data_IF_550496258727
#
_entry.id   IF_550496258727
#
_cell.length_a   1.000
_cell.length_b   1.000
_cell.length_c   1.000
_cell.angle_alpha   90.00
_cell.angle_beta   90.00
_cell.angle_gamma   90.00
#
_symmetry.space_group_name_H-M   'P 1'
#
loop_
_entity.id
_entity.type
_entity.pdbx_description
1 polymer ?
#
# COMPACT_ATOMS: atom_id res chain seq x y z
N UNK A 1 -11.63 -2.71 8.73
CA UNK A 1 -10.76 -3.78 7.46
C UNK A 1 -9.23 -3.83 6.85
N UNK A 2 -9.28 -5.03 7.09
CA UNK A 2 -7.91 -5.73 6.51
C UNK A 2 -7.06 -4.95 5.44
N UNK A 3 -5.65 -5.08 5.66
CA UNK A 3 -4.76 -4.63 4.03
C UNK A 3 -4.98 -5.59 3.37
N UNK A 4 -5.31 -6.64 3.46
CA UNK A 4 -5.89 -7.15 2.44
C UNK A 4 -6.65 -7.66 1.82
N UNK A 5 -8.25 -6.67 2.22
CA UNK A 5 -9.64 -6.25 1.92
C UNK A 5 -9.05 -5.19 1.46
N UNK A 6 -7.77 -4.44 1.54
CA UNK A 6 -7.81 -3.25 0.89
C UNK A 6 -7.49 -3.35 -0.36
N UNK A 7 -6.53 -4.49 -0.48
CA UNK A 7 -5.98 -4.73 -2.51
C UNK A 7 -7.39 -5.65 -2.80
N UNK A 8 -8.06 -6.39 -2.04
CA UNK A 8 -9.43 -7.24 -2.92
C UNK A 8 -10.21 -5.97 -3.45
N UNK A 9 -10.70 -5.12 -2.54
CA UNK A 9 -11.60 -3.92 -2.93
C UNK A 9 -11.02 -3.19 -4.18
N UNK A 10 -9.52 -2.74 -4.55
CA UNK A 10 -8.55 -2.41 -5.52
C UNK A 10 -8.93 -3.13 -6.58
N UNK A 11 -8.46 -4.73 -6.62
CA UNK A 11 -9.03 -5.75 -7.77
C UNK A 11 -9.97 -5.11 -8.42
N UNK A 12 -11.39 -5.39 -7.61
CA UNK A 12 -12.74 -5.10 -7.92
C UNK A 12 -12.59 -3.98 -8.84
N UNK A 13 -11.93 -2.32 -8.47
CA UNK A 13 -12.12 -1.30 -8.92
C UNK A 13 -11.21 -1.72 -10.30
N UNK A 14 -9.87 -2.29 -10.05
CA UNK A 14 -9.12 -2.28 -11.33
C UNK A 14 -10.06 -3.24 -12.49
N UNK A 15 -10.70 -3.85 -12.33
CA UNK A 15 -11.45 -4.87 -13.05
C UNK A 15 -12.35 -4.00 -13.36
N UNK A 16 -13.82 -3.68 -13.13
CA UNK A 16 -14.17 -2.41 -13.53
C UNK A 16 -14.01 -1.27 -14.50
N UNK A 17 -12.25 -0.79 -14.43
CA UNK A 17 -12.21 -0.07 -15.36
C UNK A 17 -11.85 -0.75 -16.83
N UNK A 18 -10.47 -1.92 -16.44
CA UNK A 18 -10.65 -2.99 -17.42
C UNK A 18 -11.91 -3.31 -18.39
N UNK A 19 -13.16 -3.54 -17.68
CA UNK A 19 -14.45 -4.09 -18.60
C UNK A 19 -14.67 -2.62 -19.12
N UNK A 20 -14.72 -1.18 -18.64
CA UNK A 20 -14.74 0.05 -19.33
C UNK A 20 -13.94 0.10 -20.21
N UNK A 21 -12.69 0.04 -20.52
CA UNK A 21 -11.51 0.35 -21.34
C UNK A 21 -12.00 -0.86 -22.40
N UNK A 22 -11.96 -2.05 -22.34
CA UNK A 22 -12.36 -3.24 -23.03
C UNK A 22 -13.42 -2.76 -24.00
N UNK A 23 -15.16 -2.44 -23.25
CA UNK A 23 -15.91 -1.72 -24.42
C UNK A 23 -15.59 -0.72 -24.96
N UNK A 24 -15.01 0.56 -24.20
CA UNK A 24 -14.18 1.87 -25.34
C UNK A 24 -13.51 1.60 -26.48
N UNK A 25 -12.72 -0.08 -26.43
CA UNK A 25 -11.89 -0.38 -27.89
C UNK A 25 -12.84 -0.93 -28.32
N UNK A 26 -14.16 -1.40 -28.11
CA UNK A 26 -15.05 -1.88 -29.05
C UNK A 26 -15.91 -0.88 -29.35
N UNK A 27 -16.11 0.20 -29.29
CA UNK A 27 -16.97 1.42 -29.74
C UNK A 27 -16.44 1.77 -31.14
N UNK A 28 -14.79 2.29 -30.75
CA UNK A 28 -14.22 2.38 -32.54
C UNK A 28 -13.54 3.97 -31.90
N UNK A 29 -13.17 4.60 -32.42
CA UNK A 29 -12.40 5.82 -32.60
C UNK A 29 -13.51 7.36 -31.73
N UNK A 30 -14.47 7.13 -31.94
CA UNK A 30 -15.59 7.71 -31.35
C UNK A 30 -14.93 8.06 -29.90
N UNK A 31 -14.71 6.76 -28.94
CA UNK A 31 -13.79 6.58 -27.43
C UNK A 31 -12.69 6.84 -27.74
N UNK A 32 -12.23 7.51 -28.13
CA UNK A 32 -10.32 7.83 -28.14
C UNK A 32 -10.21 8.84 -26.79
N UNK A 33 -10.70 9.49 -26.30
CA UNK A 33 -10.24 10.19 -25.44
C UNK A 33 -10.98 9.55 -24.26
N UNK A 34 -12.14 9.05 -23.92
CA UNK A 34 -12.46 7.94 -22.93
C UNK A 34 -11.24 7.09 -23.04
N UNK A 35 -10.86 6.19 -23.93
CA UNK A 35 -9.72 5.44 -23.94
C UNK A 35 -8.18 5.67 -23.01
N UNK A 36 -7.77 6.97 -23.62
CA UNK A 36 -7.08 7.41 -23.23
C UNK A 36 -6.80 8.28 -21.36
N UNK A 37 -8.08 8.77 -21.17
CA UNK A 37 -8.63 9.22 -19.89
C UNK A 37 -8.33 7.81 -18.57
N UNK A 38 -8.75 6.66 -19.66
CA UNK A 38 -8.84 5.56 -18.84
C UNK A 38 -7.32 4.61 -18.29
N UNK A 39 -6.49 4.93 -19.59
CA UNK A 39 -5.35 4.65 -19.36
C UNK A 39 -4.30 5.55 -18.30
N UNK A 40 -4.65 6.56 -18.19
CA UNK A 40 -3.98 7.63 -17.62
C UNK A 40 -4.39 6.99 -15.88
N UNK A 41 -6.02 7.10 -15.82
CA UNK A 41 -6.51 6.64 -14.23
C UNK A 41 -5.99 5.80 -13.73
N UNK A 42 -6.14 4.27 -14.86
CA UNK A 42 -5.54 3.03 -14.79
C UNK A 42 -3.99 3.39 -14.08
N UNK A 43 -3.26 3.70 -14.95
CA UNK A 43 -1.65 3.77 -15.09
C UNK A 43 -1.33 4.35 -13.09
N UNK A 44 -2.31 5.24 -12.63
CA UNK A 44 -1.55 5.91 -11.66
C UNK A 44 -2.38 4.50 -10.27
N UNK A 45 -3.70 4.20 -10.45
CA UNK A 45 -4.57 3.73 -9.83
C UNK A 45 -3.49 2.17 -9.08
N UNK A 46 -2.91 1.66 -10.43
CA UNK A 46 -2.40 0.42 -10.63
C UNK A 46 -1.29 0.63 -9.75
N UNK A 47 -0.35 1.46 -10.27
CA UNK A 47 1.12 2.11 -9.15
C UNK A 47 1.02 2.65 -7.51
N UNK A 48 -0.35 3.31 -7.56
CA UNK A 48 -0.95 3.27 -6.05
C UNK A 48 -1.12 1.82 -5.30
N UNK A 49 -1.80 1.03 -6.27
CA UNK A 49 -1.89 -0.58 -5.50
C UNK A 49 -0.41 -1.19 -5.26
N UNK A 50 0.60 -1.22 -6.52
CA UNK A 50 1.43 -1.99 -5.92
C UNK A 50 2.14 -1.57 -5.14
N UNK A 51 2.79 -0.05 -4.92
CA UNK A 51 3.05 0.47 -3.63
C UNK A 51 2.60 -0.43 -2.23
N UNK A 52 1.13 -0.36 -2.16
CA UNK A 52 0.42 -0.65 -0.97
C UNK A 52 0.66 -2.83 -0.74
N UNK A 53 0.78 -2.86 -1.95
CA UNK A 53 1.56 -4.28 -1.80
C UNK A 53 2.92 -4.64 -1.74
N UNK A 54 3.41 -4.19 -2.24
CA UNK A 54 5.32 -3.74 -1.81
C UNK A 54 5.37 -3.58 -0.18
N UNK A 55 4.50 -2.88 0.13
CA UNK A 55 4.23 -2.47 1.14
C UNK A 55 4.09 -3.37 2.54
N UNK A 56 2.85 -4.38 2.31
CA UNK A 56 2.74 -5.71 2.82
C UNK A 56 3.64 -6.83 2.94
N UNK A 57 4.03 -7.09 1.59
CA UNK A 57 5.12 -7.77 1.62
C UNK A 57 6.13 -7.69 2.09
N UNK A 58 6.50 -6.24 2.28
CA UNK A 58 7.81 -6.69 3.05
C UNK A 58 7.48 -5.86 5.23
N UNK A 59 6.22 -5.90 5.18
CA UNK A 59 5.52 -6.17 6.26
C UNK A 59 5.44 -7.90 6.72
N UNK A 60 5.25 -8.30 6.18
CA UNK A 60 5.32 -10.09 6.16
C UNK A 60 6.72 -10.44 5.51
N UNK A 61 7.63 -10.23 5.13
CA UNK A 61 9.14 -10.73 4.97
C UNK A 61 9.70 -11.45 6.08
N UNK A 62 9.43 -11.04 7.41
CA UNK A 62 9.59 -11.76 8.21
C UNK A 62 9.22 -13.56 8.77
N UNK A 63 8.05 -13.78 7.99
CA UNK A 63 7.30 -14.85 7.83
C UNK A 63 7.58 -15.48 6.37
N UNK A 64 7.28 -14.78 5.49
CA UNK A 64 7.81 -15.02 3.89
C UNK A 64 9.00 -16.07 3.77
N UNK A 65 9.72 -15.41 4.37
CA UNK A 65 11.13 -15.31 3.80
C UNK A 65 11.69 -14.31 3.19
N UNK A 66 12.93 -13.89 2.75
CA UNK A 66 13.39 -12.73 2.62
C UNK A 66 13.71 -12.74 0.87
N UNK A 67 13.57 -14.38 0.13
CA UNK A 67 14.30 -14.69 -1.00
C UNK A 67 12.71 -14.56 -1.69
N UNK A 68 12.12 -15.27 -1.13
CA UNK A 68 10.11 -15.44 -1.75
C UNK A 68 9.56 -14.24 -1.53
N UNK A 69 9.71 -13.15 -0.75
CA UNK A 69 9.51 -11.72 -0.91
C UNK A 69 10.12 -11.16 -1.66
N UNK A 70 11.26 -11.08 -2.44
CA UNK A 70 12.35 -10.13 -3.14
C UNK A 70 11.71 -10.55 -4.42
N UNK A 71 11.34 -12.01 -4.88
CA UNK A 71 10.85 -12.52 -6.17
C UNK A 71 10.02 -11.89 -6.34
N UNK A 72 8.66 -12.02 -5.49
CA UNK A 72 7.05 -11.14 -5.51
C UNK A 72 7.40 -9.86 -5.84
N UNK A 73 8.18 -9.15 -5.37
CA UNK A 73 8.22 -7.40 -5.35
C UNK A 73 9.14 -7.18 -6.87
N UNK A 74 10.04 -8.37 -7.56
CA UNK A 74 10.69 -8.33 -8.64
C UNK A 74 9.31 -8.75 -10.12
N UNK A 75 8.62 -9.44 -9.79
CA UNK A 75 7.74 -9.52 -10.90
C UNK A 75 6.66 -8.10 -11.07
N UNK A 76 6.30 -7.32 -9.46
CA UNK A 76 5.71 -6.58 -9.85
C UNK A 76 6.19 -5.22 -10.48
N UNK A 77 7.41 -4.68 -10.37
CA UNK A 77 7.64 -3.92 -11.23
C UNK A 77 8.29 -4.03 -12.71
N UNK A 78 8.12 -5.34 -12.96
CA UNK A 78 8.18 -5.69 -14.65
C UNK A 78 6.56 -4.73 -15.44
N UNK A 79 5.34 -5.20 -14.45
CA UNK A 79 3.68 -5.10 -14.69
C UNK A 79 3.32 -3.77 -15.67
N UNK A 80 3.78 -2.70 -14.68
CA UNK A 80 3.86 -0.98 -15.08
C UNK A 80 4.43 -0.55 -16.39
N UNK A 81 5.42 -1.48 -17.22
CA UNK A 81 6.02 -1.16 -18.31
C UNK A 81 5.22 -1.06 -19.43
N UNK A 82 4.37 -1.49 -19.77
CA UNK A 82 3.28 -1.94 -20.56
C UNK A 82 2.55 -0.52 -20.91
N UNK A 83 1.66 -0.58 -20.17
CA UNK A 83 0.76 0.65 -19.90
C UNK A 83 1.55 2.07 -19.59
N UNK A 84 2.67 1.84 -19.41
CA UNK A 84 3.59 3.54 -18.88
C UNK A 84 3.92 3.70 -20.97
N UNK A 85 3.93 2.39 -21.59
CA UNK A 85 4.52 2.33 -22.74
C UNK A 85 3.16 2.94 -23.77
N UNK A 86 1.89 2.58 -23.58
CA UNK A 86 0.89 2.97 -23.91
C UNK A 86 0.63 4.72 -23.69
N UNK A 87 0.48 5.04 -22.31
CA UNK A 87 0.92 6.43 -22.19
C UNK A 87 1.61 7.31 -22.71
N UNK A 88 2.97 7.05 -23.04
CA UNK A 88 3.84 7.57 -24.22
C UNK A 88 3.37 7.68 -24.92
N UNK A 89 2.57 6.90 -26.15
CA UNK A 89 1.94 6.99 -26.86
C UNK A 89 0.76 8.11 -27.17
N UNK A 90 0.18 7.91 -26.09
CA UNK A 90 -1.03 9.70 -26.06
C UNK A 90 -0.27 11.08 -26.27
N UNK A 91 0.69 10.65 -25.41
CA UNK A 91 1.60 12.41 -25.39
C UNK A 91 2.37 12.64 -26.74
N UNK A 92 3.33 11.71 -27.46
CA UNK A 92 3.55 12.22 -28.37
C UNK A 92 2.63 12.65 -29.68
N UNK A 93 3.15 13.95 -30.04
CA UNK A 93 2.54 14.76 -30.72
C UNK A 93 1.57 14.43 -32.31
N UNK A 94 1.99 12.90 -32.45
CA UNK A 94 1.27 12.26 -33.56
C UNK A 94 0.39 11.04 -33.14
N UNK A 95 -0.77 11.50 -32.36
CA UNK A 95 -1.86 10.66 -31.74
C UNK A 95 -1.78 9.38 -32.85
N UNK A 96 -1.96 8.27 -31.88
CA UNK A 96 -1.92 7.07 -32.48
C UNK A 96 -3.42 6.90 -33.53
N UNK A 97 -3.68 5.94 -34.37
CA UNK A 97 -4.84 5.15 -34.35
C UNK A 97 -5.27 4.65 -33.29
N UNK A 98 -6.48 4.25 -33.12
CA UNK A 98 -7.17 3.13 -32.13
C UNK A 98 -6.57 1.96 -32.81
N UNK A 99 -6.60 1.83 -34.15
CA UNK A 99 -6.26 0.21 -34.24
C UNK A 99 -4.46 0.06 -33.96
N UNK A 100 -3.74 1.03 -34.37
CA UNK A 100 -2.21 1.08 -33.58
C UNK A 100 -1.91 0.59 -32.09
N UNK A 101 -2.73 1.45 -31.17
CA UNK A 101 -2.90 0.64 -29.41
C UNK A 101 -4.12 -0.32 -29.25
N UNK A 102 -4.87 -0.69 -29.77
CA UNK A 102 -5.86 -1.61 -29.86
C UNK A 102 -5.06 -2.98 -29.43
N UNK A 103 -4.22 -3.68 -30.15
CA UNK A 103 -3.63 -4.58 -29.43
C UNK A 103 -2.73 -4.67 -28.42
N UNK A 104 -1.98 -3.22 -28.09
CA UNK A 104 -1.14 -3.29 -26.60
C UNK A 104 -2.08 -2.83 -25.26
N UNK A 105 -3.20 -2.59 -25.74
CA UNK A 105 -4.36 -2.30 -25.02
C UNK A 105 -5.30 -3.42 -24.17
N UNK A 106 -5.53 -4.23 -25.75
CA UNK A 106 -5.55 -5.84 -25.38
C UNK A 106 -5.02 -6.42 -24.63
N UNK A 107 -3.73 -6.56 -25.08
CA UNK A 107 -2.78 -7.22 -24.01
C UNK A 107 -2.66 -7.03 -22.45
N UNK A 108 -2.55 -5.73 -22.45
CA UNK A 108 -2.56 -5.00 -20.67
C UNK A 108 -3.83 -5.55 -20.55
N UNK A 109 -4.83 -5.49 -20.91
CA UNK A 109 -6.13 -6.13 -20.10
C UNK A 109 -6.08 -7.27 -19.59
N UNK A 110 -5.48 -8.23 -20.44
CA UNK A 110 -5.60 -9.66 -20.13
C UNK A 110 -4.46 -9.97 -19.10
N UNK A 111 -3.03 -9.35 -19.39
CA UNK A 111 -2.05 -9.52 -18.60
C UNK A 111 -2.49 -9.05 -17.04
N UNK A 112 -2.95 -7.61 -17.14
CA UNK A 112 -4.03 -7.21 -15.86
C UNK A 112 -4.46 -8.52 -15.01
N UNK A 113 -5.75 -8.60 -15.50
CA UNK A 113 -6.39 -9.87 -15.19
C UNK A 113 -6.37 -11.15 -14.35
N UNK A 114 -4.99 -11.74 -15.34
CA UNK A 114 -4.59 -12.85 -15.27
C UNK A 114 -3.73 -12.77 -13.81
N UNK A 115 -2.95 -11.38 -13.64
CA UNK A 115 -2.14 -10.94 -12.62
C UNK A 115 -2.87 -11.14 -11.16
N UNK A 116 -4.00 -10.12 -11.74
CA UNK A 116 -4.58 -10.30 -9.85
C UNK A 116 -4.95 -11.36 -9.84
N UNK A 117 -6.07 -12.29 -10.82
CA UNK A 117 -6.33 -14.01 -10.62
C UNK A 117 -5.18 -14.39 -9.49
N UNK A 118 -3.81 -14.25 -10.32
CA UNK A 118 -2.98 -15.27 -9.64
C UNK A 118 -2.70 -14.85 -8.08
N UNK A 119 -2.57 -13.22 -7.90
CA UNK A 119 -2.38 -12.85 -6.59
C UNK A 119 -3.39 -13.49 -5.50
N UNK A 120 -4.39 -13.65 -6.28
CA UNK A 120 -5.82 -13.71 -5.62
C UNK A 120 -5.77 -15.30 -4.89
N UNK A 121 -5.07 -15.82 -6.04
CA UNK A 121 -5.56 -17.12 -5.97
C UNK A 121 -4.44 -18.17 -4.89
N UNK A 122 -2.89 -17.33 -5.01
CA UNK A 122 -1.86 -17.59 -4.58
C UNK A 122 -0.77 -16.77 -3.39
N UNK A 123 -0.67 -15.48 -4.10
CA UNK A 123 0.01 -14.26 -3.03
C UNK A 123 -1.39 -14.38 -1.87
N UNK A 124 -2.34 -13.82 -1.77
CA UNK A 124 -3.47 -13.28 -1.26
C UNK A 124 -3.68 -14.36 -0.09
N UNK A 125 -3.60 -15.50 -0.28
CA UNK A 125 -3.92 -16.58 0.82
C UNK A 125 -2.35 -16.99 1.63
N UNK A 126 -1.52 -16.44 0.89
CA UNK A 126 -0.11 -16.81 1.65
C UNK A 126 -0.17 -15.17 2.46
N UNK A 127 -0.44 -13.87 2.37
CA UNK A 127 -0.16 -12.70 2.62
C UNK A 127 -1.16 -12.98 4.10
N UNK A 128 -2.45 -13.60 3.83
CA UNK A 128 -3.49 -13.56 5.20
C UNK A 128 -2.92 -14.81 6.28
N UNK A 129 -2.07 -15.78 5.66
CA UNK A 129 -1.53 -16.91 6.60
C UNK A 129 -0.07 -16.13 7.37
N UNK A 130 0.72 -15.20 6.67
CA UNK A 130 1.85 -14.85 6.94
C UNK A 130 1.33 -13.82 8.34
N UNK A 131 0.10 -13.02 8.26
CA UNK A 131 -0.27 -12.00 9.08
C UNK A 131 -1.04 -12.51 10.00
N UNK A 132 -1.99 -13.82 9.64
CA UNK A 132 -2.26 -14.83 11.14
C UNK A 132 -0.92 -15.04 11.77
N UNK A 133 -0.04 -15.50 11.18
CA UNK A 133 1.00 -16.00 11.97
C UNK A 133 1.78 -14.82 12.85
N UNK A 134 2.41 -14.09 12.26
CA UNK A 134 2.26 -12.77 13.42
C UNK A 134 1.73 -12.61 14.24
N UNK A 135 0.44 -12.25 14.05
CA UNK A 135 -1.08 -12.56 15.57
C UNK A 135 -0.11 -13.19 16.50
N UNK A 136 -0.27 -14.52 16.23
CA UNK A 136 -0.14 -15.86 16.51
C UNK A 136 1.08 -15.89 17.31
N UNK A 137 2.47 -15.76 16.80
CA UNK A 137 3.72 -15.78 16.68
C UNK A 137 3.94 -14.64 18.02
N UNK A 138 3.57 -13.18 18.25
CA UNK A 138 3.58 -12.75 18.88
C UNK A 138 3.39 -13.29 20.82
N UNK A 139 4.69 -13.71 21.73
CA UNK A 139 3.65 -13.89 22.63
C UNK A 139 3.40 -12.58 23.09
N UNK A 140 2.22 -13.14 24.66
CA UNK A 140 1.97 -12.04 25.56
C UNK A 140 3.38 -11.72 26.18
N UNK A 141 3.79 -10.57 25.47
CA UNK A 141 5.46 -10.38 26.12
C UNK A 141 4.60 -9.30 27.46
N UNK A 142 5.78 -10.16 28.48
CA UNK A 142 4.93 -9.32 29.93
C UNK A 142 5.89 -7.82 29.95
N UNK A 143 5.16 -6.64 29.22
CA UNK A 143 5.82 -5.38 29.65
C UNK A 143 5.28 -4.61 28.46
N UNK A 144 4.08 -3.48 28.76
CA UNK A 144 3.51 -2.85 27.98
C UNK A 144 4.47 -1.60 27.75
N UNK A 145 5.34 -1.80 26.48
CA UNK A 145 6.49 -0.74 26.36
C UNK A 145 6.41 -0.16 24.82
N UNK A 146 6.38 1.23 24.30
CA UNK A 146 6.36 1.78 23.29
C UNK A 146 7.92 1.30 22.60
N UNK A 147 7.95 0.89 21.12
CA UNK A 147 9.09 0.81 20.77
C UNK A 147 9.03 1.95 19.42
N UNK A 148 10.01 2.49 19.42
CA UNK A 148 10.60 3.65 18.40
C UNK A 148 10.14 3.17 16.68
N UNK A 149 10.46 1.56 16.72
CA UNK A 149 10.15 1.16 14.90
C UNK A 149 8.69 1.07 15.58
N UNK A 150 7.63 0.98 15.72
CA UNK A 150 6.72 1.68 15.89
C UNK A 150 6.04 2.47 14.95
N UNK A 151 4.73 2.67 14.39
CA UNK A 151 3.99 4.03 13.56
C UNK A 151 3.17 4.35 14.33
N UNK A 152 2.99 5.64 14.29
CA UNK A 152 1.99 6.35 15.25
C UNK A 152 0.56 5.64 15.13
N UNK A 153 0.08 5.43 14.02
CA UNK A 153 -0.87 4.76 14.38
C UNK A 153 -1.20 3.64 15.10
N UNK A 154 -0.25 2.68 14.76
CA UNK A 154 0.32 1.23 15.73
C UNK A 154 -0.24 1.60 17.09
N UNK A 155 0.96 2.51 17.68
CA UNK A 155 0.71 3.48 19.17
C UNK A 155 -0.30 3.69 19.40
N UNK A 156 -0.88 4.47 18.73
CA UNK A 156 -2.59 5.09 19.17
C UNK A 156 -3.62 3.62 18.93
N UNK A 157 -3.38 3.03 18.16
CA UNK A 157 -4.08 2.04 18.31
C UNK A 157 -4.53 0.88 19.68
N UNK A 158 -2.68 0.71 19.88
CA UNK A 158 -2.28 0.09 21.19
C UNK A 158 -2.60 1.05 22.28
N UNK A 159 -2.09 2.02 22.49
CA UNK A 159 -2.07 3.06 23.73
C UNK A 159 -3.07 4.04 23.07
N UNK A 160 -3.99 4.10 23.42
CA UNK A 160 -5.03 5.50 22.89
C UNK A 160 -4.84 6.73 23.99
N UNK A 161 -4.23 6.39 24.99
CA UNK A 161 -4.12 7.11 26.23
C UNK A 161 -2.46 8.26 25.19
N UNK A 162 -1.98 7.80 24.70
CA UNK A 162 -0.84 8.82 24.20
C UNK A 162 -1.15 9.68 23.03
N UNK A 163 -2.90 9.53 22.76
CA UNK A 163 -3.12 10.55 21.47
C UNK A 163 -2.40 12.21 22.27
N UNK A 164 -2.72 12.44 23.11
CA UNK A 164 -2.50 13.96 23.72
C UNK A 164 -1.07 14.38 23.63
N UNK A 165 -0.38 13.29 23.06
CA UNK A 165 1.47 13.56 23.40
C UNK A 165 1.06 13.99 21.77
N UNK A 166 1.22 12.96 20.43
CA UNK A 166 1.02 13.33 19.86
C UNK A 166 0.25 14.52 19.25
N UNK A 167 -0.97 14.93 19.96
CA UNK A 167 -1.35 16.33 19.69
C UNK A 167 -0.23 17.79 20.34
N UNK A 168 0.00 17.44 21.49
CA UNK A 168 1.17 18.58 21.35
C UNK A 168 2.07 18.75 20.92
N UNK A 169 2.92 17.66 20.57
CA UNK A 169 4.05 17.69 19.64
C UNK A 169 3.54 17.90 17.92
N UNK A 170 2.63 18.76 18.03
CA UNK A 170 1.69 18.92 16.56
C UNK A 170 2.09 17.77 15.42
N UNK A 171 2.47 16.63 15.89
CA UNK A 171 2.23 15.35 14.75
C UNK A 171 0.89 15.08 14.69
N UNK A 172 1.00 15.62 12.97
CA UNK A 172 0.20 15.47 12.00
C UNK A 172 -0.20 13.73 11.53
N UNK A 173 -1.35 13.26 12.35
CA UNK A 173 -1.33 12.19 12.15
C UNK A 173 -2.09 11.52 11.06
N UNK A 174 -3.26 12.57 10.13
CA UNK A 174 -3.39 12.22 8.81
C UNK A 174 -2.51 12.05 7.77
N UNK A 175 -1.17 12.77 8.32
CA UNK A 175 -0.17 12.18 7.37
C UNK A 175 1.05 11.88 7.43
N UNK A 176 1.44 11.34 8.64
CA UNK A 176 2.21 10.84 9.79
C UNK A 176 1.59 9.51 10.36
N UNK A 177 0.85 9.07 10.18
CA UNK A 177 -0.01 7.63 10.96
C UNK A 177 0.88 6.64 10.51
N UNK A 178 1.54 6.55 8.77
CA UNK A 178 2.15 5.30 9.09
C UNK A 178 3.59 5.27 8.93
N UNK A 179 4.14 6.61 9.83
CA UNK A 179 5.88 6.63 9.61
C UNK A 179 5.87 6.60 11.08
N UNK A 180 7.10 5.72 11.13
CA UNK A 180 7.58 5.17 12.47
C UNK A 180 8.03 6.45 13.65
N UNK A 181 7.93 5.94 15.22
CA UNK A 181 8.56 7.52 16.06
C UNK A 181 9.99 7.84 15.86
N UNK A 182 10.51 7.04 15.47
CA UNK A 182 11.95 7.50 15.30
C UNK A 182 12.03 8.45 13.77
N UNK A 183 11.77 8.32 12.83
CA UNK A 183 11.45 9.16 11.35
C UNK A 183 10.78 10.06 12.18
N UNK A 184 9.50 9.97 13.08
CA UNK A 184 8.98 11.48 13.52
C UNK A 184 9.22 11.86 14.35
N UNK A 185 10.17 11.58 15.41
CA UNK A 185 11.09 12.26 16.22
C UNK A 185 12.18 13.67 15.41
N UNK A 186 12.73 12.51 15.09
CA UNK A 186 13.61 13.18 13.45
C UNK A 186 12.95 14.59 12.95
N UNK A 187 12.38 14.09 12.25
CA UNK A 187 11.29 15.35 11.27
C UNK A 187 10.61 16.81 12.57
N UNK A 188 10.58 16.12 13.62
CA UNK A 188 9.89 17.10 14.61
C UNK A 188 10.96 17.70 15.86
N UNK A 189 11.92 17.54 15.49
CA UNK A 189 13.26 17.89 15.96
C UNK A 189 13.46 17.17 17.47
N UNK A 190 13.12 16.32 17.44
CA UNK A 190 12.89 15.77 18.64
C UNK A 190 14.28 14.19 18.55
N UNK A 191 14.67 13.88 19.64
CA UNK A 191 15.18 12.67 19.73
C UNK A 191 13.95 11.32 20.10
N UNK A 192 14.52 10.00 19.22
CA UNK A 192 13.62 9.18 19.48
C UNK A 192 13.41 8.78 21.20
N UNK A 193 14.22 8.68 21.88
CA UNK A 193 14.12 8.68 23.39
C UNK A 193 13.37 9.19 24.50
N UNK A 194 13.40 10.67 23.49
CA UNK A 194 12.49 11.74 24.45
C UNK A 194 11.21 11.54 23.95
N UNK A 195 10.77 11.30 22.83
CA UNK A 195 9.08 10.87 22.30
C UNK A 195 8.64 9.68 22.53
N UNK A 196 9.80 8.29 23.11
CA UNK A 196 9.46 7.33 23.86
C UNK A 196 9.10 7.67 25.19
N UNK A 197 9.89 7.98 26.06
CA UNK A 197 9.70 8.32 27.17
C UNK A 197 7.96 9.24 27.53
N UNK A 198 7.97 9.87 26.69
CA UNK A 198 6.69 11.02 26.66
C UNK A 198 5.49 9.77 26.62
N UNK A 199 5.63 8.94 25.69
CA UNK A 199 4.80 8.13 25.49
C UNK A 199 4.50 7.01 26.47
N UNK A 200 5.45 7.10 27.35
CA UNK A 200 5.28 6.04 28.03
C UNK A 200 5.02 6.01 29.27
N UNK A 201 5.39 7.63 29.58
CA UNK A 201 4.60 8.07 30.72
C UNK A 201 3.27 8.49 30.59
N UNK A 202 2.42 8.73 29.37
CA UNK A 202 1.02 8.64 29.11
C UNK A 202 0.28 7.33 29.04
N UNK A 203 1.61 6.06 29.10
CA UNK A 203 1.21 4.81 29.38
C UNK A 203 0.32 4.22 30.88
N UNK A 204 1.45 4.63 31.83
CA UNK A 204 1.74 4.50 32.80
C UNK A 204 1.67 6.00 34.28
N UNK A 205 0.25 6.33 34.11
CA UNK A 205 -0.50 8.01 34.93
C UNK A 205 0.22 7.46 36.28
N UNK A 206 0.04 5.88 36.24
CA UNK A 206 0.02 5.92 38.30
C UNK A 206 0.98 5.73 38.99
N UNK A 207 2.09 5.53 38.32
CA UNK A 207 3.62 5.01 38.66
C UNK A 207 4.31 6.66 39.54
N UNK A 208 4.27 7.65 39.00
CA UNK A 208 4.33 8.32 39.95
C UNK A 208 3.39 9.50 40.83
N UNK A 209 2.60 8.40 41.29
CA UNK A 209 1.39 9.11 42.59
C UNK A 209 1.86 8.37 43.66
N UNK A 210 2.81 7.74 43.87
CA UNK A 210 3.51 6.87 45.03
C UNK A 210 4.85 6.74 45.54
N UNK A 211 5.63 8.50 45.64
CA UNK A 211 6.96 8.24 46.28
C UNK A 211 6.93 10.26 46.64
#
# INVERSE_FOLDING_TARGET
MTAIERLKRDHAILRAKLDVLQAALEMGPEAWFVIREMCFTLARQLRDHIKREEALIAATRPVLGAEVARRIVQEHQDEPVQLRSVNRLFVRQRAPTLEAIRPMLTTVIRTLRHHMEEEEAALFPLLERAAAEQADAAPPSPAQHVQDVMTVNRVLQRFPATRPVFERLFINIPLEGCTCLDEVAWRHGLESEELLRELEAAIAPEALASR
#
